data_IF_070059183718
#
_entry.id   IF_070059183718
#
_cell.length_a   1.000
_cell.length_b   1.000
_cell.length_c   1.000
_cell.angle_alpha   90.00
_cell.angle_beta   90.00
_cell.angle_gamma   90.00
#
_symmetry.space_group_name_H-M   'P 1'
#
loop_
_entity.id
_entity.type
_entity.pdbx_description
1 polymer ?
#
# COMPACT_ATOMS: atom_id res chain seq x y z
N UNK A 1 2.63 -25.48 -13.39
CA UNK A 1 2.51 -24.37 -12.22
C UNK A 1 3.08 -23.12 -13.14
N UNK A 2 2.83 -21.71 -13.18
CA UNK A 2 4.23 -20.82 -13.64
C UNK A 2 4.03 -19.97 -12.44
N UNK A 3 5.29 -20.03 -11.93
CA UNK A 3 5.88 -19.18 -10.90
C UNK A 3 6.09 -18.35 -11.27
N UNK A 4 6.07 -17.11 -9.90
CA UNK A 4 6.59 -15.76 -10.18
C UNK A 4 7.65 -15.37 -9.44
N UNK A 5 8.70 -15.31 -10.34
CA UNK A 5 10.42 -14.85 -10.36
C UNK A 5 10.24 -13.88 -8.59
N UNK A 6 11.52 -14.21 -8.05
CA UNK A 6 11.61 -12.68 -7.10
C UNK A 6 12.06 -11.41 -7.70
N UNK A 7 12.06 -11.28 -8.97
CA UNK A 7 12.30 -9.89 -9.45
C UNK A 7 10.82 -9.26 -9.53
N UNK A 8 9.81 -10.39 -9.80
CA UNK A 8 8.43 -9.58 -9.76
C UNK A 8 7.52 -9.53 -8.65
N UNK A 9 8.22 -10.48 -7.73
CA UNK A 9 7.21 -10.47 -6.38
C UNK A 9 8.26 -8.86 -5.57
N UNK A 10 9.38 -8.52 -5.99
CA UNK A 10 9.65 -7.43 -5.48
C UNK A 10 8.84 -5.98 -6.51
N UNK A 11 9.06 -6.48 -7.72
CA UNK A 11 8.15 -5.46 -8.39
C UNK A 11 6.62 -5.02 -7.80
N UNK A 12 6.34 -6.02 -7.66
CA UNK A 12 5.02 -5.83 -7.28
C UNK A 12 4.61 -5.29 -5.69
N UNK A 13 5.84 -5.32 -4.61
CA UNK A 13 6.00 -4.97 -3.55
C UNK A 13 6.21 -3.11 -3.94
N UNK A 14 7.24 -3.15 -4.83
CA UNK A 14 7.40 -1.93 -5.42
C UNK A 14 6.39 -1.10 -5.94
N UNK A 15 5.39 -1.41 -7.02
CA UNK A 15 4.41 -1.03 -7.58
C UNK A 15 3.47 -0.80 -6.49
N UNK A 16 3.10 -1.73 -5.25
CA UNK A 16 1.71 -1.52 -4.41
C UNK A 16 1.95 -0.14 -3.38
N UNK A 17 3.44 -0.15 -3.07
CA UNK A 17 3.67 0.89 -2.32
C UNK A 17 3.86 2.08 -3.28
N UNK A 18 4.72 2.43 -4.29
CA UNK A 18 4.45 4.05 -5.27
C UNK A 18 3.49 3.70 -5.60
N UNK A 19 2.03 4.12 -4.36
CA UNK A 19 1.40 4.64 -5.53
C UNK A 19 0.72 6.39 -5.07
N UNK A 20 -0.56 6.35 -4.84
CA UNK A 20 -1.38 7.84 -4.79
C UNK A 20 -0.50 9.02 -3.27
N UNK A 21 0.21 7.89 -2.36
CA UNK A 21 0.13 8.58 -0.84
C UNK A 21 1.49 9.20 -1.21
N UNK A 22 2.70 9.22 -1.98
CA UNK A 22 3.64 9.62 -2.27
C UNK A 22 3.85 10.86 -2.84
N UNK A 23 2.12 10.79 -3.88
CA UNK A 23 2.68 11.96 -4.39
C UNK A 23 1.87 13.64 -3.77
N UNK A 24 0.84 12.99 -2.71
CA UNK A 24 -0.54 13.58 -2.40
C UNK A 24 -0.18 14.15 -1.09
N UNK A 25 0.15 13.25 -0.29
CA UNK A 25 0.14 13.16 1.35
C UNK A 25 1.30 14.67 2.17
N UNK A 26 2.18 14.87 0.98
CA UNK A 26 3.10 15.89 1.54
C UNK A 26 1.96 17.30 1.25
N UNK A 27 1.14 17.68 0.74
CA UNK A 27 0.01 18.91 0.78
C UNK A 27 -0.84 18.85 1.92
N UNK A 28 -1.29 17.71 2.57
CA UNK A 28 -2.22 17.57 3.50
C UNK A 28 -1.48 17.25 4.96
N UNK A 29 -0.26 17.10 5.10
CA UNK A 29 1.18 17.20 6.10
C UNK A 29 1.42 19.17 6.14
N UNK A 30 1.70 19.38 5.24
CA UNK A 30 1.72 21.28 5.35
C UNK A 30 0.62 21.96 6.04
N UNK A 31 -0.65 21.35 6.08
CA UNK A 31 -1.86 22.16 6.56
C UNK A 31 -1.67 22.10 8.26
N UNK A 32 -0.58 21.50 8.75
CA UNK A 32 -0.39 21.64 9.96
C UNK A 32 0.73 21.24 10.25
N UNK A 33 1.74 20.85 10.00
CA UNK A 33 3.39 21.05 10.00
C UNK A 33 3.90 21.93 8.90
N UNK A 34 4.84 23.03 9.72
CA UNK A 34 5.30 23.78 9.58
C UNK A 34 7.15 23.76 9.33
N UNK A 35 7.25 22.59 10.37
CA UNK A 35 8.98 21.87 9.97
C UNK A 35 9.09 21.10 8.89
N UNK A 36 10.08 21.47 7.76
CA UNK A 36 10.10 20.53 7.06
C UNK A 36 11.29 19.24 6.86
N UNK A 37 11.88 19.71 8.62
CA UNK A 37 12.42 18.57 8.68
C UNK A 37 11.91 17.53 9.58
N UNK A 38 10.60 17.87 10.33
CA UNK A 38 9.97 16.96 10.68
C UNK A 38 9.16 15.95 9.59
N UNK A 39 8.86 16.67 8.79
CA UNK A 39 8.57 15.92 7.70
C UNK A 39 8.99 14.84 7.30
N UNK A 40 10.27 15.45 6.66
CA UNK A 40 11.26 14.65 6.06
C UNK A 40 11.55 12.93 7.34
N UNK A 41 11.69 13.17 8.38
CA UNK A 41 11.91 11.96 9.57
C UNK A 41 10.75 11.39 9.98
N UNK A 42 9.38 11.74 9.48
CA UNK A 42 8.36 11.10 9.97
C UNK A 42 8.46 9.85 8.39
N UNK A 43 8.60 10.97 7.26
CA UNK A 43 9.08 9.80 6.11
C UNK A 43 9.64 8.69 6.25
N UNK A 44 11.07 9.03 7.05
CA UNK A 44 12.32 8.05 7.52
C UNK A 44 11.73 6.71 8.87
N UNK A 45 10.50 7.52 9.43
CA UNK A 45 10.21 6.80 10.17
C UNK A 45 8.70 5.75 9.42
N UNK A 46 8.41 6.00 8.61
CA UNK A 46 7.14 5.38 8.16
C UNK A 46 8.06 3.92 7.06
N UNK A 47 9.27 4.32 6.52
CA UNK A 47 10.08 3.69 5.87
C UNK A 47 10.69 2.59 7.12
N UNK A 48 11.62 3.17 8.07
CA UNK A 48 12.02 2.04 9.04
C UNK A 48 10.68 1.05 9.47
N UNK A 49 8.91 2.05 9.94
CA UNK A 49 7.89 1.06 10.34
C UNK A 49 7.91 0.15 9.13
N UNK A 50 7.81 0.19 7.86
CA UNK A 50 7.57 -0.53 6.65
C UNK A 50 8.57 -1.55 6.63
N UNK A 51 9.82 -1.49 7.04
CA UNK A 51 11.05 -2.35 6.90
C UNK A 51 10.94 -3.46 8.27
N UNK A 52 10.75 -2.73 9.51
CA UNK A 52 10.22 -3.77 10.81
C UNK A 52 8.81 -4.61 10.24
N UNK A 53 7.60 -3.99 9.65
CA UNK A 53 6.75 -5.03 9.37
C UNK A 53 7.19 -6.31 8.30
N UNK A 54 8.02 -6.00 7.18
CA UNK A 54 8.66 -6.60 6.46
C UNK A 54 9.10 -7.77 7.00
N UNK A 55 9.95 -7.26 8.27
CA UNK A 55 10.94 -8.40 8.66
C UNK A 55 9.96 -9.78 9.17
N UNK A 56 8.69 -8.75 9.89
CA UNK A 56 8.09 -9.97 10.48
C UNK A 56 7.15 -10.35 9.77
N UNK A 57 6.71 -10.42 8.87
CA UNK A 57 5.73 -11.04 7.20
C UNK A 57 7.26 -11.72 6.51
N UNK A 58 8.00 -11.15 6.58
CA UNK A 58 9.18 -12.60 6.15
C UNK A 58 9.13 -13.49 6.65
N UNK A 59 9.12 -13.12 8.01
CA UNK A 59 9.54 -14.45 8.77
C UNK A 59 8.50 -15.45 8.97
N UNK A 60 7.17 -14.78 9.32
CA UNK A 60 5.46 -15.39 9.07
C UNK A 60 5.67 -16.42 7.65
N UNK A 61 5.53 -15.56 6.52
CA UNK A 61 5.43 -15.98 5.14
C UNK A 61 6.90 -17.32 4.51
N UNK A 62 7.73 -17.48 5.61
CA UNK A 62 9.02 -17.76 5.32
C UNK A 62 8.49 -19.56 6.28
N UNK A 63 7.16 -19.55 6.92
CA UNK A 63 6.71 -20.37 7.52
C UNK A 63 5.52 -21.00 6.94
N UNK A 64 4.63 -20.19 6.57
CA UNK A 64 3.21 -19.92 6.25
C UNK A 64 3.32 -19.62 4.57
N UNK A 65 3.11 -20.55 4.13
CA UNK A 65 3.88 -20.41 2.56
C UNK A 65 2.61 -20.09 0.98
N UNK A 66 1.25 -20.24 2.19
CA UNK A 66 0.27 -20.25 0.98
C UNK A 66 -0.14 -18.55 0.95
N UNK A 67 -1.02 -18.71 -0.30
CA UNK A 67 -1.15 -17.45 -0.54
C UNK A 67 -2.41 -16.63 0.19
N UNK A 68 -2.55 -15.20 0.19
CA UNK A 68 -3.48 -14.79 0.85
C UNK A 68 -2.77 -13.82 2.08
N UNK A 69 -2.10 -13.62 2.32
CA UNK A 69 -1.05 -12.09 2.91
C UNK A 69 -2.09 -12.71 4.71
N UNK A 70 -2.49 -11.72 5.13
CA UNK A 70 -2.60 -11.43 6.23
C UNK A 70 -4.07 -12.70 6.65
N UNK A 71 -5.32 -12.98 5.30
CA UNK A 71 -5.88 -13.78 5.63
C UNK A 71 -5.03 -15.06 6.38
N UNK A 72 -4.33 -15.76 5.46
CA UNK A 72 -3.67 -16.92 5.96
C UNK A 72 -3.10 -16.95 6.99
N UNK A 73 -2.36 -15.61 7.40
CA UNK A 73 -1.45 -15.65 8.95
C UNK A 73 -2.52 -15.42 9.84
N UNK A 74 -3.63 -14.72 9.57
CA UNK A 74 -4.28 -14.69 11.14
C UNK A 74 -5.50 -15.96 11.31
N UNK A 75 -5.44 -16.75 10.28
CA UNK A 75 -6.57 -18.09 10.03
C UNK A 75 -5.55 -19.30 10.45
N UNK A 76 -4.23 -19.10 10.59
CA UNK A 76 -3.88 -20.30 10.79
C UNK A 76 -3.00 -20.12 12.50
N UNK A 77 -2.69 -18.58 12.50
CA UNK A 77 -1.94 -18.65 13.66
C UNK A 77 -2.72 -17.90 14.48
N UNK A 78 -4.13 -17.54 14.39
CA UNK A 78 -4.84 -16.80 15.43
C UNK A 78 -6.55 -17.48 15.75
N UNK A 79 -7.61 -17.17 14.53
CA UNK A 79 -8.35 -17.95 14.98
C UNK A 79 -9.09 -17.93 13.14
N UNK A 80 -9.78 -18.73 13.01
CA UNK A 80 -10.66 -18.58 11.50
C UNK A 80 -11.37 -17.40 11.29
N UNK A 81 -12.11 -17.07 12.24
CA UNK A 81 -13.15 -15.16 12.49
C UNK A 81 -11.97 -14.28 12.76
N UNK A 82 -10.60 -14.79 12.72
CA UNK A 82 -9.41 -13.36 12.37
C UNK A 82 -8.94 -13.40 11.21
N UNK A 83 -8.83 -14.48 10.64
CA UNK A 83 -8.93 -14.51 9.01
C UNK A 83 -9.99 -14.59 7.70
N UNK A 84 -11.20 -14.59 8.47
CA UNK A 84 -12.52 -14.07 7.93
C UNK A 84 -12.75 -12.47 8.03
N UNK A 85 -12.10 -11.85 8.97
CA UNK A 85 -11.86 -10.23 9.15
C UNK A 85 -11.13 -9.95 7.78
N UNK A 86 -9.96 -10.56 7.93
CA UNK A 86 -8.99 -10.17 7.22
C UNK A 86 -9.15 -10.07 5.87
N UNK A 87 -9.60 -11.19 5.65
CA UNK A 87 -10.22 -11.58 4.05
C UNK A 87 -10.99 -10.01 3.44
N UNK A 88 -12.24 -10.25 4.21
CA UNK A 88 -12.70 -8.69 4.41
C UNK A 88 -12.44 -7.30 4.03
N UNK A 89 -11.44 -7.33 5.24
CA UNK A 89 -10.49 -6.14 5.14
C UNK A 89 -9.61 -6.48 3.63
N UNK A 90 -8.81 -7.30 3.33
CA UNK A 90 -7.98 -7.33 1.86
C UNK A 90 -9.03 -7.13 0.95
N UNK A 91 -9.87 -7.32 0.56
CA UNK A 91 -10.90 -7.44 -0.38
C UNK A 91 -11.78 -5.83 -0.72
N UNK A 92 -11.97 -5.66 0.41
CA UNK A 92 -12.33 -3.93 1.00
C UNK A 92 -11.37 -3.14 0.52
N UNK A 93 -10.51 -2.69 1.80
CA UNK A 93 -10.36 -1.69 2.54
C UNK A 93 -7.85 -1.97 2.22
N UNK A 94 -8.29 -2.57 1.68
CA UNK A 94 -6.98 -3.25 1.44
C UNK A 94 -6.27 -3.04 0.00
N UNK A 95 -7.31 -3.35 -0.94
CA UNK A 95 -7.33 -3.29 -2.19
C UNK A 95 -8.03 -2.56 -3.04
N UNK A 96 -9.37 -2.79 -2.67
CA UNK A 96 -10.18 -1.73 -3.42
C UNK A 96 -10.32 -0.15 -3.35
N UNK A 97 -10.24 -0.17 -2.29
CA UNK A 97 -10.55 1.63 -1.73
C UNK A 97 -9.13 2.28 -2.61
N UNK A 98 -7.75 1.50 -2.41
CA UNK A 98 -6.50 1.65 -2.89
C UNK A 98 -6.57 1.68 -4.72
N UNK A 99 -7.28 0.76 -5.19
CA UNK A 99 -7.45 0.98 -6.30
C UNK A 99 -7.98 2.17 -7.11
N UNK A 100 -9.11 2.37 -6.35
CA UNK A 100 -10.37 3.30 -6.37
C UNK A 100 -9.21 4.94 -6.03
N UNK A 101 -8.43 5.10 -4.92
CA UNK A 101 -7.62 6.22 -5.01
C UNK A 101 -6.60 6.75 -6.20
N UNK A 102 -5.95 5.36 -6.42
CA UNK A 102 -4.93 4.92 -7.79
C UNK A 102 -5.67 5.78 -8.93
N UNK A 103 -6.81 5.03 -9.01
CA UNK A 103 -7.34 5.43 -10.18
C UNK A 103 -8.39 7.00 -10.82
N UNK A 104 -8.43 7.31 -9.24
CA UNK A 104 -8.67 8.69 -9.18
C UNK A 104 -7.57 9.30 -9.44
N UNK A 105 -6.60 9.40 -8.63
CA UNK A 105 -5.57 10.23 -9.15
C UNK A 105 -4.69 9.93 -10.26
N UNK A 106 -4.97 8.64 -11.22
CA UNK A 106 -4.52 8.65 -12.66
C UNK A 106 -5.20 9.65 -12.96
N UNK A 107 -6.83 9.75 -13.28
CA UNK A 107 -7.90 10.51 -13.74
C UNK A 107 -7.50 12.20 -13.62
N UNK A 108 -6.99 12.54 -12.22
CA UNK A 108 -6.71 14.34 -12.07
C UNK A 108 -5.36 14.70 -12.28
N UNK A 109 -4.77 13.33 -12.80
CA UNK A 109 -3.00 13.73 -13.18
C UNK A 109 -3.60 14.10 -14.72
N UNK A 110 -4.34 12.71 -15.09
CA UNK A 110 -4.83 12.99 -16.88
C UNK A 110 -5.58 14.31 -17.41
N UNK A 111 -6.25 14.96 -16.80
CA UNK A 111 -7.21 15.84 -16.74
C UNK A 111 -6.20 17.34 -16.87
N UNK A 112 -5.28 17.24 -15.67
CA UNK A 112 -4.50 18.47 -16.28
C UNK A 112 -3.45 18.26 -17.13
N UNK A 113 -3.34 17.41 -17.67
CA UNK A 113 -2.88 17.28 -19.30
C UNK A 113 -3.55 17.34 -19.81
N UNK A 114 -5.46 16.92 -20.15
CA UNK A 114 -6.44 17.32 -20.86
C UNK A 114 -7.31 17.85 -19.93
N UNK A 115 -7.32 18.97 -19.92
CA UNK A 115 -8.67 19.33 -19.48
C UNK A 115 -10.09 18.96 -19.64
N UNK A 116 -10.62 18.68 -21.15
CA UNK A 116 -11.79 17.56 -21.54
C UNK A 116 -11.93 16.58 -20.87
N UNK A 117 -11.21 16.03 -20.02
CA UNK A 117 -11.38 14.58 -19.83
C UNK A 117 -11.87 14.17 -18.18
N UNK A 118 -13.00 13.93 -18.03
CA UNK A 118 -13.64 14.14 -16.49
C UNK A 118 -12.54 13.00 -15.76
N UNK A 119 -11.81 13.02 -14.75
CA UNK A 119 -11.22 12.20 -13.94
C UNK A 119 -11.69 10.92 -13.20
N UNK A 120 -13.51 11.03 -12.65
CA UNK A 120 -13.76 9.66 -12.35
C UNK A 120 -14.45 8.77 -13.73
N UNK A 121 -14.15 9.81 -14.97
CA UNK A 121 -14.60 8.65 -16.51
C UNK A 121 -13.42 8.09 -16.59
N UNK A 122 -12.03 8.59 -16.79
CA UNK A 122 -10.96 8.06 -17.02
C UNK A 122 -10.54 7.23 -15.83
N UNK A 123 -11.02 7.23 -14.47
CA UNK A 123 -10.80 6.58 -13.61
C UNK A 123 -11.27 4.97 -13.68
N UNK A 124 -12.59 4.76 -14.51
CA UNK A 124 -13.58 4.12 -14.38
C UNK A 124 -12.75 3.45 -15.04
N UNK A 125 -12.38 3.81 -16.77
CA UNK A 125 -12.03 3.19 -17.74
C UNK A 125 -10.74 2.30 -17.57
N UNK A 126 -9.95 2.89 -16.45
CA UNK A 126 -8.65 2.09 -15.91
C UNK A 126 -9.14 0.80 -14.95
N UNK A 127 -9.27 1.24 -13.89
CA UNK A 127 -10.39 -0.42 -13.46
C UNK A 127 -10.77 -1.31 -13.88
N UNK A 128 -11.80 -0.68 -15.16
CA UNK A 128 -12.18 -1.56 -16.52
C UNK A 128 -11.55 -2.96 -17.23
N UNK A 129 -10.75 -1.67 -17.47
CA UNK A 129 -9.74 -2.23 -18.45
C UNK A 129 -8.36 -2.71 -17.80
N UNK A 130 -8.33 -3.00 -16.59
CA UNK A 130 -7.26 -3.55 -15.24
C UNK A 130 -8.11 -4.76 -14.97
N UNK A 131 -9.21 -4.73 -14.78
CA UNK A 131 -9.86 -5.74 -14.61
C UNK A 131 -10.40 -6.96 -15.74
N UNK A 132 -10.13 -6.39 -17.20
CA UNK A 132 -10.22 -7.14 -18.09
C UNK A 132 -9.08 -7.72 -18.59
N UNK A 133 -7.91 -6.94 -18.38
CA UNK A 133 -6.66 -7.49 -18.63
C UNK A 133 -6.32 -8.64 -17.61
N UNK A 134 -6.45 -8.39 -16.63
CA UNK A 134 -6.00 -9.56 -14.91
C UNK A 134 -7.16 -10.76 -15.09
N UNK A 135 -8.47 -10.55 -15.76
CA UNK A 135 -9.23 -11.89 -16.01
C UNK A 135 -9.04 -12.89 -16.99
N UNK A 136 -7.59 -12.38 -18.20
CA UNK A 136 -7.55 -13.31 -19.18
C UNK A 136 -6.67 -14.75 -18.90
N UNK A 137 -5.11 -14.07 -18.87
CA UNK A 137 -4.52 -15.11 -18.61
C UNK A 137 -3.56 -14.63 -17.42
N UNK A 138 -2.70 -16.11 -17.19
CA UNK A 138 -1.78 -15.92 -16.03
C UNK A 138 -0.48 -14.66 -16.66
N UNK A 139 -0.39 -15.08 -18.40
CA UNK A 139 0.96 -14.05 -18.92
C UNK A 139 0.23 -12.78 -18.85
N UNK A 140 -0.70 -12.77 -19.16
CA UNK A 140 -1.09 -11.36 -19.62
C UNK A 140 -1.67 -10.84 -18.02
N UNK A 141 -1.43 -11.56 -17.07
CA UNK A 141 -2.09 -10.48 -15.34
C UNK A 141 -0.55 -10.42 -15.34
N UNK A 142 0.59 -10.59 -15.42
CA UNK A 142 1.32 -11.01 -15.02
C UNK A 142 2.75 -10.13 -16.06
N UNK A 143 2.57 -10.74 -17.19
CA UNK A 143 3.44 -10.15 -18.23
C UNK A 143 3.59 -8.59 -18.25
N UNK A 144 4.99 -7.81 -17.77
CA UNK A 144 5.11 -6.51 -17.80
C UNK A 144 5.04 -5.76 -16.39
N UNK A 145 4.48 -6.48 -15.75
CA UNK A 145 4.74 -6.14 -14.25
C UNK A 145 6.00 -5.45 -14.12
N UNK A 146 6.58 -5.91 -14.26
CA UNK A 146 8.17 -5.89 -13.83
C UNK A 146 8.75 -4.65 -14.79
N UNK A 147 8.67 -4.77 -15.96
CA UNK A 147 9.02 -3.55 -17.08
C UNK A 147 7.81 -2.47 -16.89
N UNK A 148 6.54 -2.50 -16.24
CA UNK A 148 5.78 -0.88 -15.72
C UNK A 148 6.66 -0.62 -14.66
N UNK A 149 6.96 -1.40 -13.80
CA UNK A 149 7.11 -1.10 -11.85
C UNK A 149 8.74 -0.56 -12.89
N UNK A 150 9.63 -1.01 -13.48
CA UNK A 150 11.05 -0.56 -13.80
C UNK A 150 10.97 0.51 -14.51
N UNK A 151 9.95 1.04 -15.38
CA UNK A 151 9.83 1.93 -15.94
C UNK A 151 9.47 3.40 -14.99
N UNK A 152 8.36 3.04 -14.23
CA UNK A 152 7.89 3.64 -13.08
C UNK A 152 9.18 4.50 -11.69
N UNK A 153 9.74 3.36 -11.47
CA UNK A 153 11.43 3.94 -11.12
C UNK A 153 12.04 4.75 -11.73
N UNK A 154 12.26 4.42 -12.71
CA UNK A 154 13.13 5.41 -14.11
C UNK A 154 12.67 6.59 -13.90
N UNK A 155 11.35 6.77 -14.15
CA UNK A 155 10.44 7.85 -14.28
C UNK A 155 10.31 8.89 -13.07
N UNK A 156 10.70 8.37 -11.83
CA UNK A 156 10.54 9.61 -10.55
C UNK A 156 12.10 9.62 -10.13
N UNK A 157 12.97 8.67 -10.60
CA UNK A 157 13.84 8.80 -10.32
C UNK A 157 14.82 10.13 -11.43
N UNK A 158 14.44 10.15 -12.31
CA UNK A 158 14.33 11.27 -13.55
C UNK A 158 13.72 12.45 -13.24
N UNK A 159 12.66 12.53 -12.72
CA UNK A 159 12.13 13.97 -12.02
C UNK A 159 12.69 14.43 -10.62
N UNK A 160 13.01 13.52 -9.84
CA UNK A 160 13.74 13.55 -8.84
C UNK A 160 15.44 14.36 -9.17
N UNK A 161 15.88 14.06 -10.04
CA UNK A 161 17.32 14.09 -10.89
C UNK A 161 16.98 16.00 -11.13
N UNK A 162 16.28 15.93 -11.78
CA UNK A 162 15.76 16.63 -12.68
C UNK A 162 15.45 18.16 -11.83
N UNK A 163 14.55 17.99 -10.80
CA UNK A 163 14.17 18.87 -9.39
C UNK A 163 15.22 19.51 -8.54
N UNK A 164 16.11 18.50 -8.93
CA UNK A 164 17.16 18.50 -7.98
C UNK A 164 18.09 19.67 -9.02
N UNK A 165 18.87 18.88 -10.24
CA UNK A 165 19.41 19.94 -11.17
C UNK A 165 19.13 21.01 -12.09
N UNK A 166 17.97 20.97 -11.69
CA UNK A 166 17.59 22.31 -12.24
C UNK A 166 17.87 23.99 -11.33
N UNK A 167 18.18 23.33 -10.24
CA UNK A 167 17.90 24.56 -9.20
C UNK A 167 16.24 25.00 -8.30
N UNK A 168 16.58 25.79 -7.38
CA UNK A 168 15.56 26.66 -7.26
C UNK A 168 15.80 27.46 -5.78
N UNK A 169 15.05 28.77 -5.61
CA UNK A 169 14.93 29.62 -5.07
C UNK A 169 14.10 29.09 -3.44
N UNK A 170 13.99 27.82 -3.32
CA UNK A 170 13.05 27.30 -2.57
C UNK A 170 14.27 26.30 -1.49
N UNK A 171 15.76 25.70 -2.17
CA UNK A 171 16.22 24.71 -1.35
C UNK A 171 16.68 25.27 -0.02
N UNK A 172 16.53 26.34 0.32
CA UNK A 172 16.70 27.42 2.00
C UNK A 172 15.42 26.52 2.60
N UNK A 173 14.54 25.72 2.07
CA UNK A 173 13.53 25.03 3.11
C UNK A 173 14.17 23.54 3.79
N UNK A 174 14.89 23.45 3.04
CA UNK A 174 15.70 22.06 3.77
C UNK A 174 17.45 22.55 3.95
N UNK A 175 17.72 22.87 5.58
CA UNK A 175 18.65 23.34 5.58
C UNK A 175 19.13 22.02 7.02
N UNK A 176 20.39 22.46 7.00
CA UNK A 176 20.94 20.94 7.94
C UNK A 176 20.23 22.07 9.36
N UNK A 177 19.83 23.30 9.71
CA UNK A 177 19.37 23.51 10.83
C UNK A 177 17.88 23.01 10.70
N UNK A 178 17.66 23.58 9.83
CA UNK A 178 16.05 22.32 9.66
C UNK A 178 15.62 21.33 10.15
N UNK A 179 16.29 20.28 9.46
CA UNK A 179 16.59 19.03 9.71
C UNK A 179 16.75 18.69 11.42
N UNK A 180 17.67 19.52 12.10
CA UNK A 180 17.20 19.15 13.73
C UNK A 180 15.82 20.03 13.84
N UNK A 181 15.30 20.89 13.52
CA UNK A 181 13.64 20.98 14.04
C UNK A 181 12.82 19.75 13.92
N UNK A 182 13.36 18.62 14.92
CA UNK A 182 12.36 17.81 14.78
C UNK A 182 11.58 17.67 15.76
N UNK A 183 10.60 18.90 16.44
CA UNK A 183 9.61 19.04 17.51
C UNK A 183 8.59 18.93 17.03
N UNK A 184 8.20 19.23 16.16
CA UNK A 184 6.62 18.77 15.69
C UNK A 184 6.49 17.24 15.31
N UNK A 185 7.18 16.15 15.50
CA UNK A 185 7.28 15.04 14.97
C UNK A 185 6.31 14.07 16.11
N UNK A 186 6.74 14.62 17.76
CA UNK A 186 5.69 13.82 18.61
C UNK A 186 4.58 14.48 18.86
N UNK A 187 4.22 15.84 18.24
CA UNK A 187 3.11 16.71 18.11
C UNK A 187 1.38 15.65 17.58
N UNK A 188 0.72 16.39 18.13
CA UNK A 188 -0.86 16.02 17.43
C UNK A 188 -0.63 16.17 15.92
N UNK A 189 -0.55 17.13 15.19
CA UNK A 189 -0.41 17.47 13.43
C UNK A 189 0.82 16.27 13.34
N UNK A 190 1.63 15.95 14.19
CA UNK A 190 2.97 14.47 14.04
C UNK A 190 2.36 13.56 13.73
N UNK A 191 1.31 13.19 14.46
CA UNK A 191 0.82 12.05 14.83
C UNK A 191 -0.15 11.92 13.25
N UNK A 192 -0.83 12.91 13.09
CA UNK A 192 -1.86 12.90 11.62
C UNK A 192 -1.23 12.90 10.66
N UNK A 193 0.07 13.80 10.71
CA UNK A 193 0.92 13.20 9.48
C UNK A 193 1.34 11.95 8.99
N UNK A 194 2.00 11.22 10.16
CA UNK A 194 2.40 9.75 10.23
C UNK A 194 0.76 9.01 9.38
N UNK A 195 0.01 9.21 9.72
CA UNK A 195 -1.02 8.44 8.80
C UNK A 195 -1.52 8.52 7.71
N UNK A 196 -1.17 9.60 7.17
CA UNK A 196 -0.38 9.87 5.56
C UNK A 196 0.89 9.51 5.65
N UNK A 197 1.58 9.25 5.95
CA UNK A 197 3.35 8.65 5.49
C UNK A 197 2.35 6.95 5.87
N UNK A 198 2.32 6.42 7.01
CA UNK A 198 1.79 5.11 6.88
C UNK A 198 1.08 4.27 5.50
N UNK A 199 0.17 5.35 5.38
CA UNK A 199 -1.02 5.22 4.36
C UNK A 199 0.05 4.74 3.20
N UNK A 200 0.99 6.09 2.60
CA UNK A 200 1.85 6.08 1.66
C UNK A 200 3.00 5.15 1.24
N UNK A 201 3.17 4.59 2.86
CA UNK A 201 3.78 3.43 2.96
C UNK A 201 3.60 1.43 2.74
N UNK A 202 1.82 1.87 2.71
CA UNK A 202 0.77 0.88 2.39
C UNK A 202 1.68 0.05 1.50
N UNK A 203 0.96 -1.56 1.59
CA UNK A 203 1.28 -2.18 -0.17
C UNK A 203 2.65 -2.80 0.15
N UNK A 204 3.53 -3.29 1.42
CA UNK A 204 4.59 -3.59 1.49
C UNK A 204 4.58 -4.81 1.51
N UNK A 205 3.55 -5.20 2.10
CA UNK A 205 3.10 -6.48 2.35
C UNK A 205 2.81 -7.33 1.10
N UNK A 206 2.39 -7.08 -0.10
CA UNK A 206 2.08 -7.33 -1.24
C UNK A 206 2.30 -8.80 -1.82
N UNK A 207 3.63 -8.94 -1.25
CA UNK A 207 3.93 -10.48 -2.17
C UNK A 207 3.75 -11.44 -1.20
N UNK A 208 2.83 -11.04 -0.02
CA UNK A 208 2.36 -11.94 0.60
C UNK A 208 1.56 -12.61 0.09
N UNK A 209 0.41 -11.86 -0.76
CA UNK A 209 -0.78 -12.56 -1.07
C UNK A 209 -0.90 -13.22 -2.17
N UNK A 210 0.43 -13.47 -2.86
CA UNK A 210 1.18 -14.00 -4.01
C UNK A 210 1.55 -15.04 -3.50
N UNK A 211 2.16 -15.47 -2.52
CA UNK A 211 3.21 -16.29 -1.56
C UNK A 211 3.62 -18.04 -2.23
N UNK A 212 2.20 -18.38 -2.40
CA UNK A 212 2.56 -19.48 -3.04
C UNK A 212 2.10 -20.29 -4.39
N UNK A 213 2.43 -19.10 -5.15
CA UNK A 213 3.19 -18.48 -6.69
C UNK A 213 4.01 -17.96 -6.61
N UNK A 214 4.95 -18.18 -5.97
CA UNK A 214 6.41 -17.84 -6.26
C UNK A 214 7.11 -18.69 -6.57
N UNK A 215 8.37 -18.57 -7.44
CA UNK A 215 9.16 -20.16 -7.19
C UNK A 215 9.79 -20.78 -6.38
N UNK A 216 10.44 -19.96 -5.08
CA UNK A 216 10.89 -20.36 -3.93
C UNK A 216 10.35 -19.82 -2.51
N UNK A 217 9.25 -19.54 -2.29
CA UNK A 217 8.17 -18.70 -1.55
C UNK A 217 9.12 -18.33 -0.17
N UNK A 218 9.81 -19.13 0.56
CA UNK A 218 10.63 -19.12 1.70
C UNK A 218 11.55 -18.44 1.39
N UNK A 219 12.58 -18.16 0.50
CA UNK A 219 13.73 -17.57 -0.17
C UNK A 219 13.02 -16.07 -0.59
N UNK A 220 12.60 -16.25 -1.77
CA UNK A 220 11.92 -15.27 -2.75
C UNK A 220 11.42 -14.27 -1.80
N UNK A 221 10.48 -14.33 -0.37
CA UNK A 221 9.55 -13.54 -0.33
C UNK A 221 10.32 -12.36 0.85
N UNK A 222 11.13 -12.79 1.82
CA UNK A 222 12.22 -11.95 2.26
C UNK A 222 12.98 -11.08 1.70
N UNK A 223 13.20 -11.29 0.86
CA UNK A 223 14.16 -10.40 -0.36
C UNK A 223 13.26 -9.49 -1.02
N UNK A 224 11.69 -9.74 -1.75
CA UNK A 224 10.91 -8.90 -2.11
C UNK A 224 10.91 -7.80 -0.97
N UNK A 225 10.28 -8.34 -0.10
CA UNK A 225 9.83 -7.37 1.28
C UNK A 225 10.69 -6.42 1.32
N UNK A 226 11.83 -7.20 1.95
CA UNK A 226 13.27 -5.86 2.74
C UNK A 226 13.71 -5.25 0.95
N UNK A 227 13.87 -5.69 0.19
CA UNK A 227 14.60 -4.99 -0.93
C UNK A 227 13.50 -3.89 -1.47
N UNK A 228 12.12 -4.42 -1.42
CA UNK A 228 11.19 -3.03 -1.75
C UNK A 228 11.01 -2.36 -0.88
N UNK A 229 11.22 -3.18 0.16
CA UNK A 229 10.94 -1.53 1.28
C UNK A 229 11.91 -0.59 1.40
N UNK A 230 13.38 -0.93 1.27
CA UNK A 230 14.45 -0.21 1.61
C UNK A 230 14.51 0.50 0.10
N UNK A 231 14.09 0.53 -0.83
CA UNK A 231 14.30 0.85 -2.18
C UNK A 231 13.47 2.32 -2.32
N UNK A 232 12.03 2.06 -1.50
CA UNK A 232 10.58 2.66 -1.80
C UNK A 232 11.07 3.54 -0.47
N UNK A 233 11.87 3.58 0.29
CA UNK A 233 11.84 4.83 1.63
C UNK A 233 13.05 5.60 1.42
N UNK A 234 13.56 5.04 0.55
CA UNK A 234 15.01 5.82 -0.36
C UNK A 234 14.19 6.73 -1.00
N UNK A 235 13.66 6.18 -2.53
CA UNK A 235 13.08 7.34 -3.72
C UNK A 235 12.13 8.32 -2.41
N UNK A 236 11.26 7.90 -1.40
CA UNK A 236 10.55 9.01 -1.01
C UNK A 236 10.84 9.93 -0.31
N UNK A 237 11.99 9.85 0.49
CA UNK A 237 12.94 10.37 1.05
C UNK A 237 12.99 11.68 0.05
N UNK A 238 13.70 11.20 -1.06
CA UNK A 238 14.29 11.57 -1.46
C UNK A 238 13.53 12.95 -2.74
N UNK A 239 12.16 11.65 -2.85
CA UNK A 239 10.93 12.71 -3.71
C UNK A 239 10.19 13.93 -2.82
N UNK A 240 10.10 13.70 -1.52
CA UNK A 240 9.53 14.69 -0.27
C UNK A 240 11.03 15.59 -0.51
N UNK A 241 11.77 15.11 -0.33
CA UNK A 241 13.14 16.58 -0.45
C UNK A 241 13.22 17.35 -1.87
N UNK A 242 12.91 16.55 -2.82
CA UNK A 242 12.92 17.49 -3.78
C UNK A 242 11.62 18.39 -4.09
N UNK A 243 10.32 17.78 -3.38
CA UNK A 243 9.50 18.66 -3.38
C UNK A 243 9.91 19.85 -2.09
N UNK A 244 9.96 19.88 -1.02
CA UNK A 244 9.93 20.72 -0.55
C UNK A 244 11.88 21.78 -0.36
N UNK A 245 12.11 21.48 -1.80
CA UNK A 245 13.15 21.92 -2.26
C UNK A 245 13.22 22.91 -3.47
N UNK A 246 11.76 22.69 -4.19
CA UNK A 246 11.67 22.73 -5.39
C UNK A 246 10.62 24.11 -5.52
N UNK A 247 9.79 23.85 -4.70
CA UNK A 247 8.26 24.94 -4.65
C UNK A 247 8.08 25.61 -3.14
N UNK A 248 7.47 26.41 -2.98
CA UNK A 248 6.93 27.24 -1.85
C UNK A 248 6.05 25.93 -1.17
N UNK A 249 6.13 26.49 0.00
CA UNK A 249 5.38 25.66 1.04
C UNK A 249 3.74 26.39 0.95
N UNK A 250 3.48 27.18 0.43
CA UNK A 250 1.90 28.03 0.25
C UNK A 250 1.53 27.31 -1.20
N UNK A 251 2.58 26.74 -2.01
CA UNK A 251 1.86 26.41 -3.66
C UNK A 251 1.83 25.06 -3.23
N UNK A 252 1.57 24.24 -2.10
CA UNK A 252 1.58 22.82 -2.24
C UNK A 252 0.54 22.50 -0.74
N UNK A 253 0.68 24.00 0.32
CA UNK A 253 -0.53 22.99 1.28
C UNK A 253 -1.90 23.18 0.83
N UNK A 254 -2.17 21.75 1.34
CA UNK A 254 -3.41 21.54 1.26
C UNK A 254 -4.32 20.90 -0.67
N UNK A 255 -2.89 20.87 -1.64
CA UNK A 255 -2.58 20.24 -3.20
C UNK A 255 -2.80 18.77 -3.00
N UNK A 256 -3.24 18.41 -4.09
CA UNK A 256 -3.22 16.68 -4.56
C UNK A 256 -2.25 17.00 -5.07
N UNK A 257 -1.95 17.73 -6.44
CA UNK A 257 -0.87 17.62 -7.27
C UNK A 257 0.26 18.28 -7.14
N UNK A 258 1.04 17.90 -6.09
CA UNK A 258 2.13 18.60 -5.60
C UNK A 258 3.61 18.42 -6.60
N UNK A 259 3.51 16.98 -7.55
CA UNK A 259 4.52 17.02 -8.39
C UNK A 259 4.00 17.91 -9.87
N UNK A 260 2.89 18.58 -9.71
CA UNK A 260 2.40 18.96 -10.79
C UNK A 260 2.98 20.11 -10.60
N UNK A 261 2.67 21.26 -9.54
CA UNK A 261 2.94 22.56 -8.95
C UNK A 261 4.74 22.40 -8.84
N UNK A 262 5.30 21.13 -8.57
CA UNK A 262 7.10 20.86 -8.35
C UNK A 262 7.45 21.34 -9.84
N UNK A 263 6.61 20.44 -11.32
CA UNK A 263 7.11 20.58 -12.12
C UNK A 263 7.19 22.01 -12.75
N UNK A 264 5.99 22.53 -12.92
CA UNK A 264 5.66 23.76 -12.86
C UNK A 264 6.62 24.61 -13.02
N UNK A 265 7.31 24.23 -11.67
CA UNK A 265 7.84 25.81 -10.98
C UNK A 265 8.95 25.76 -11.72
N UNK A 266 9.86 24.50 -11.97
CA UNK A 266 11.27 23.68 -11.98
C UNK A 266 11.33 24.04 -13.61
N UNK A 267 10.33 23.61 -14.32
CA UNK A 267 10.26 23.14 -15.91
C UNK A 267 9.31 24.37 -16.81
N UNK A 268 8.69 24.81 -16.20
CA UNK A 268 7.02 25.66 -16.82
C UNK A 268 5.83 24.54 -17.29
N UNK A 269 5.33 25.19 -18.03
CA UNK A 269 4.08 24.47 -18.11
C UNK A 269 4.46 23.61 -19.22
N UNK A 270 4.69 23.08 -19.84
CA UNK A 270 5.29 22.44 -21.43
C UNK A 270 5.67 21.03 -20.08
N UNK A 271 7.26 21.64 -18.94
CA UNK A 271 7.51 20.31 -18.29
C UNK A 271 6.34 19.83 -17.23
N UNK A 272 5.56 20.52 -16.89
CA UNK A 272 4.15 20.27 -15.92
C UNK A 272 3.24 19.41 -16.77
N UNK A 273 2.61 19.37 -18.01
CA UNK A 273 2.09 18.59 -18.69
C UNK A 273 2.84 17.21 -19.06
N UNK A 274 4.26 16.87 -19.30
CA UNK A 274 5.10 16.03 -19.53
C UNK A 274 5.08 15.40 -18.18
N UNK A 275 5.27 15.69 -17.00
CA UNK A 275 5.58 15.29 -15.94
C UNK A 275 4.33 14.65 -15.52
N UNK A 276 2.71 15.63 -15.41
CA UNK A 276 1.80 15.33 -15.36
C UNK A 276 1.22 13.51 -16.21
N UNK A 277 1.22 13.37 -17.53
CA UNK A 277 1.92 12.10 -18.22
C UNK A 277 2.41 11.03 -17.52
N UNK A 278 3.32 11.51 -17.37
CA UNK A 278 4.36 9.98 -16.67
C UNK A 278 3.59 9.85 -15.37
N UNK A 279 3.34 10.40 -14.69
CA UNK A 279 2.93 10.16 -13.10
C UNK A 279 1.43 9.49 -13.50
N UNK A 280 0.68 9.92 -14.58
CA UNK A 280 -0.78 8.83 -14.70
C UNK A 280 -0.18 8.06 -15.40
N UNK A 281 0.76 7.59 -15.96
CA UNK A 281 1.09 6.50 -16.93
C UNK A 281 1.84 5.26 -15.25
N UNK A 282 2.11 6.01 -14.11
CA UNK A 282 3.27 5.65 -13.37
C UNK A 282 2.09 4.88 -12.42
N UNK A 283 0.86 5.38 -12.51
CA UNK A 283 -0.51 4.54 -11.44
C UNK A 283 -1.23 3.81 -12.22
N UNK A 284 -1.12 3.41 -13.48
CA UNK A 284 -1.31 2.02 -14.52
C UNK A 284 -0.63 0.72 -13.47
N UNK A 285 1.01 1.17 -13.30
CA UNK A 285 1.63 -0.25 -12.96
C UNK A 285 1.05 -0.41 -11.46
N UNK A 286 0.86 0.70 -10.60
CA UNK A 286 0.16 0.53 -9.49
C UNK A 286 -1.20 -0.13 -8.99
N UNK A 287 -2.24 0.28 -9.70
CA UNK A 287 -3.48 -0.37 -9.67
C UNK A 287 -3.49 -1.82 -10.66
N UNK A 288 -2.24 -2.35 -11.59
CA UNK A 288 -2.04 -3.77 -12.03
C UNK A 288 -1.51 -4.24 -10.84
N UNK A 289 -0.94 -3.68 -10.04
CA UNK A 289 -0.10 -4.44 -9.18
C UNK A 289 -0.69 -5.00 -7.80
N UNK A 290 -2.31 -3.97 -7.41
CA UNK A 290 -2.70 -4.53 -6.76
C UNK A 290 -4.13 -5.50 -7.34
N UNK A 291 -4.38 -5.40 -8.75
CA UNK A 291 -5.03 -6.43 -9.07
C UNK A 291 -5.01 -7.66 -8.94
N UNK A 292 -3.51 -7.80 -9.30
CA UNK A 292 -2.55 -8.73 -8.86
C UNK A 292 -2.72 -10.11 -7.63
N UNK A 293 -2.09 -8.80 -6.95
CA UNK A 293 -2.08 -9.11 -5.24
C UNK A 293 -3.52 -9.84 -4.76
N UNK A 294 -4.43 -8.76 -4.40
CA UNK A 294 -5.56 -8.69 -3.24
C UNK A 294 -6.11 -9.70 -3.84
N UNK A 295 -6.79 -10.17 -4.94
CA UNK A 295 -7.81 -11.51 -5.79
C UNK A 295 -7.72 -12.73 -4.55
N UNK A 296 -6.44 -12.85 -4.65
CA UNK A 296 -5.75 -14.40 -3.81
C UNK A 296 -6.64 -14.15 -2.61
N UNK A 297 -6.66 -12.92 -1.90
CA UNK A 297 -7.21 -13.43 -0.15
C UNK A 297 -8.71 -13.96 -0.23
N UNK A 298 -9.32 -13.14 -1.36
CA UNK A 298 -11.09 -13.53 -1.30
C UNK A 298 -11.01 -15.07 -2.26
N UNK A 299 -10.11 -15.32 -3.26
CA UNK A 299 -10.02 -16.74 -3.44
C UNK A 299 -9.83 -17.35 -2.79
N UNK A 300 -8.79 -17.25 -1.35
CA UNK A 300 -8.79 -18.29 -0.17
C UNK A 300 -9.72 -18.46 0.78
N UNK A 301 -10.50 -16.90 0.27
CA UNK A 301 -11.44 -16.54 1.63
C UNK A 301 -12.92 -17.67 0.65
N UNK A 302 -13.09 -17.80 -0.84
CA UNK A 302 -13.83 -18.61 -1.56
C UNK A 302 -13.36 -20.10 -1.61
N UNK A 303 -12.34 -20.90 -1.25
CA UNK A 303 -12.39 -22.11 -0.80
C UNK A 303 -12.58 -22.17 0.60
N UNK A 304 -12.38 -21.79 1.65
CA UNK A 304 -12.26 -22.49 2.70
C UNK A 304 -13.71 -22.30 3.19
N UNK A 305 -14.87 -21.28 2.49
CA UNK A 305 -16.10 -21.34 2.72
C UNK A 305 -16.82 -21.51 2.05
N UNK A 306 -17.83 -22.61 1.70
CA UNK A 306 -18.47 -22.95 0.40
C UNK A 306 -19.98 -21.67 0.33
N UNK A 307 -20.06 -21.23 0.97
CA UNK A 307 -21.30 -20.15 0.54
C UNK A 307 -20.38 -18.85 -0.06
N UNK A 308 -19.08 -18.63 -0.26
CA UNK A 308 -18.50 -17.80 -0.73
C UNK A 308 -17.25 -18.68 -1.52
N UNK A 309 -18.21 -20.03 -2.56
CA UNK A 309 -16.90 -20.77 -3.13
C UNK A 309 -16.94 -20.85 -4.56
N UNK A 310 -17.58 -19.19 -4.88
CA UNK A 310 -17.79 -18.36 -6.12
C UNK A 310 -16.63 -17.68 -6.40
N UNK A 311 -16.59 -17.03 -5.34
CA UNK A 311 -14.88 -16.58 -4.88
C UNK A 311 -13.62 -17.13 -5.36
N UNK A 312 -13.64 -18.29 -5.30
CA UNK A 312 -12.77 -19.46 -5.09
C UNK A 312 -12.18 -19.83 -6.58
N UNK A 313 -13.22 -19.83 -7.93
CA UNK A 313 -13.76 -20.16 -8.56
C UNK A 313 -12.45 -19.65 -9.51
N UNK A 314 -11.26 -20.78 -10.19
CA UNK A 314 -10.22 -19.50 -11.69
C UNK A 314 -10.53 -19.86 -12.44
N UNK A 315 -10.60 -19.54 -13.72
CA UNK A 315 -11.09 -19.08 -15.28
C UNK A 315 -9.86 -20.66 -15.61
N UNK A 316 -9.64 -20.57 -17.18
CA UNK A 316 -9.14 -21.71 -17.81
C UNK A 316 -7.60 -21.24 -17.46
N UNK A 317 -7.12 -19.95 -17.49
CA UNK A 317 -5.99 -19.25 -16.91
C UNK A 317 -5.11 -19.50 -16.09
N UNK A 318 -6.29 -20.50 -14.68
CA UNK A 318 -5.54 -20.41 -13.65
C UNK A 318 -5.70 -19.39 -12.68
N UNK A 319 -6.50 -17.66 -12.87
CA UNK A 319 -6.76 -16.48 -12.52
C UNK A 319 -7.93 -16.90 -11.75
N UNK A 320 -8.49 -16.25 -10.26
CA UNK A 320 -9.63 -15.90 -9.64
C UNK A 320 -10.50 -15.07 -10.25
N UNK A 321 -10.89 -15.13 -11.40
CA UNK A 321 -11.78 -14.46 -12.01
C UNK A 321 -12.79 -13.72 -11.26
N UNK A 322 -13.80 -14.22 -10.90
CA UNK A 322 -14.79 -13.81 -10.09
C UNK A 322 -14.19 -13.03 -8.83
N UNK A 323 -12.84 -13.30 -8.18
CA UNK A 323 -12.94 -12.50 -7.00
C UNK A 323 -11.74 -11.49 -7.67
N UNK A 324 -11.55 -11.21 -8.71
CA UNK A 324 -10.71 -9.74 -9.60
C UNK A 324 -12.15 -8.87 -10.17
N UNK A 325 -12.72 -9.64 -10.80
CA UNK A 325 -14.47 -8.83 -11.09
C UNK A 325 -14.78 -7.99 -9.60
N UNK A 326 -15.14 -8.69 -8.40
CA UNK A 326 -15.77 -8.75 -7.33
C UNK A 326 -15.16 -7.46 -7.03
N UNK A 327 -14.09 -7.19 -6.74
CA UNK A 327 -12.75 -6.35 -6.21
C UNK A 327 -12.85 -5.10 -7.05
N UNK A 328 -13.14 -5.56 -8.04
CA UNK A 328 -13.25 -4.02 -9.09
C UNK A 328 -14.67 -3.49 -8.96
N UNK A 329 -15.67 -4.40 -8.88
CA UNK A 329 -16.87 -3.55 -8.66
C UNK A 329 -16.72 -2.95 -7.60
N UNK A 330 -15.94 -3.35 -6.10
CA UNK A 330 -16.12 -2.92 -4.79
C UNK A 330 -14.92 -1.22 -5.11
N UNK A 331 -14.17 -1.14 -5.92
CA UNK A 331 -13.37 -0.12 -6.22
C UNK A 331 -14.41 1.06 -6.53
N UNK A 332 -14.72 0.43 -8.05
CA UNK A 332 -16.19 0.97 -8.81
C UNK A 332 -16.93 1.99 -7.68
N UNK A 333 -17.47 1.15 -6.46
CA UNK A 333 -17.92 1.67 -5.61
C UNK A 333 -17.41 2.62 -4.94
N UNK A 334 -16.32 2.46 -4.30
CA UNK A 334 -15.14 3.50 -3.50
C UNK A 334 -15.18 4.82 -4.23
N UNK A 335 -14.95 4.55 -5.71
CA UNK A 335 -15.01 5.46 -6.74
C UNK A 335 -16.14 6.82 -6.88
N UNK A 336 -16.90 6.07 -7.11
CA UNK A 336 -18.38 6.84 -7.31
C UNK A 336 -18.96 7.33 -5.86
N UNK A 337 -18.50 7.16 -4.61
CA UNK A 337 -19.14 7.40 -3.69
C UNK A 337 -18.42 7.76 -2.46
N UNK A 338 -17.16 8.17 -2.14
CA UNK A 338 -16.40 8.75 -1.12
C UNK A 338 -15.44 9.71 -1.68
N UNK A 339 -15.21 10.27 -0.68
CA UNK A 339 -14.17 11.42 -1.13
C UNK A 339 -12.59 11.15 -1.04
N UNK A 340 -11.66 11.23 -1.64
CA UNK A 340 -10.30 10.86 -1.61
C UNK A 340 -10.10 10.77 -0.15
N UNK A 341 -10.29 11.65 1.06
CA UNK A 341 -9.59 11.80 1.99
C UNK A 341 -10.28 10.80 3.14
N UNK A 342 -11.81 10.56 2.20
CA UNK A 342 -12.61 9.74 3.20
C UNK A 342 -11.84 8.12 3.15
N UNK A 343 -11.68 7.93 1.66
CA UNK A 343 -11.12 6.27 1.30
C UNK A 343 -9.63 6.28 2.04
N UNK A 344 -9.06 6.95 2.09
CA UNK A 344 -7.53 7.46 2.48
C UNK A 344 -7.53 6.85 4.36
N UNK A 345 -8.32 7.84 5.16
CA UNK A 345 -8.30 7.51 6.30
C UNK A 345 -8.66 6.39 7.14
N UNK A 346 -9.87 5.69 6.58
CA UNK A 346 -10.79 4.65 6.61
C UNK A 346 -9.94 3.49 6.57
N UNK A 347 -8.89 3.65 5.51
CA UNK A 347 -7.86 2.23 4.86
C UNK A 347 -7.28 2.27 5.58
N UNK A 348 -6.37 3.53 6.14
CA UNK A 348 -5.61 3.66 6.95
C UNK A 348 -5.95 3.16 8.08
N UNK A 349 -6.33 3.79 9.02
CA UNK A 349 -7.41 3.14 10.28
C UNK A 349 -7.46 1.40 10.20
N UNK A 350 -7.89 1.18 9.25
CA UNK A 350 -8.29 -0.62 9.22
C UNK A 350 -6.99 -1.32 8.59
N UNK A 351 -6.50 -1.16 7.79
CA UNK A 351 -4.83 -1.34 7.27
C UNK A 351 -4.17 -1.51 8.46
N UNK A 352 -3.78 -0.49 9.03
CA UNK A 352 -3.10 -0.07 10.15
C UNK A 352 -3.77 -1.66 11.31
N UNK A 353 -4.56 -1.47 11.63
CA UNK A 353 -5.40 -2.74 12.56
C UNK A 353 -5.19 -3.84 11.73
N UNK A 354 -5.24 -4.11 10.87
CA UNK A 354 -5.34 -5.58 10.51
C UNK A 354 -3.56 -5.74 10.43
N UNK A 355 -2.84 -5.25 10.21
CA UNK A 355 -1.50 -5.17 9.80
C UNK A 355 -0.33 -5.29 11.46
N UNK A 356 -1.23 -4.88 12.51
CA UNK A 356 -1.01 -4.79 13.82
C UNK A 356 -1.09 -5.89 14.74
N UNK A 357 -2.46 -6.63 14.12
CA UNK A 357 -2.59 -7.83 14.40
C UNK A 357 -1.94 -9.00 14.22
N UNK A 358 -1.43 -9.03 13.04
CA UNK A 358 -0.80 -9.83 11.92
C UNK A 358 0.81 -9.87 12.32
N UNK A 359 1.04 -8.76 13.21
CA UNK A 359 2.52 -8.44 13.46
C UNK A 359 1.98 -9.43 14.89
N UNK A 360 1.06 -8.98 15.47
CA UNK A 360 1.39 -9.98 16.82
C UNK A 360 0.86 -11.22 16.87
N UNK A 361 1.13 -11.68 15.71
CA UNK A 361 0.36 -13.00 15.23
C UNK A 361 2.33 -13.93 15.02
N UNK A 362 3.53 -12.70 15.33
CA UNK A 362 4.46 -13.42 15.69
C UNK A 362 5.18 -13.96 16.60
N UNK A 363 4.49 -13.24 17.47
CA UNK A 363 4.66 -13.68 18.34
C UNK A 363 4.16 -14.93 18.95
N UNK A 364 3.27 -15.40 18.81
CA UNK A 364 2.18 -16.70 18.46
C UNK A 364 3.20 -17.96 18.00
N UNK A 365 3.31 -17.47 16.61
CA UNK A 365 4.07 -18.49 15.72
C UNK A 365 5.35 -18.65 16.39
N UNK A 366 6.20 -17.74 17.12
CA UNK A 366 7.73 -18.30 17.33
C UNK A 366 7.33 -18.95 18.77
N UNK A 367 6.03 -18.89 19.53
CA UNK A 367 5.97 -19.87 20.56
C UNK A 367 5.31 -21.53 20.42
N UNK A 368 4.74 -21.44 19.36
CA UNK A 368 4.34 -22.42 18.86
C UNK A 368 5.38 -23.61 18.52
N UNK A 369 6.65 -22.87 17.76
CA UNK A 369 7.90 -23.28 17.20
C UNK A 369 8.98 -23.90 18.19
N UNK A 370 8.81 -23.11 19.53
CA UNK A 370 9.29 -23.81 20.41
C UNK A 370 9.12 -25.02 20.58
N UNK A 371 7.78 -25.82 20.52
CA UNK A 371 7.54 -27.14 21.07
C UNK A 371 7.63 -27.83 19.21
N UNK A 372 8.22 -27.57 18.42
CA UNK A 372 8.81 -28.20 17.03
C UNK A 372 9.68 -27.99 16.58
N UNK A 373 10.96 -28.51 17.16
CA UNK A 373 12.57 -27.96 17.12
C UNK A 373 12.99 -28.49 15.76
N UNK A 374 12.66 -29.64 14.87
CA UNK A 374 12.93 -29.68 13.83
C UNK A 374 12.67 -28.86 12.73
N UNK A 375 11.60 -27.81 12.70
CA UNK A 375 11.37 -27.60 11.83
C UNK A 375 12.18 -26.06 11.39
N UNK A 376 13.13 -26.20 10.67
CA UNK A 376 14.07 -24.96 10.35
C UNK A 376 13.40 -23.97 9.02
N UNK A 377 13.27 -23.09 9.65
CA UNK A 377 12.92 -21.84 8.91
C UNK A 377 13.92 -21.84 7.73
N UNK A 378 14.02 -21.10 6.57
CA UNK A 378 15.28 -20.69 5.75
C UNK A 378 15.30 -19.13 6.05
N UNK A 379 14.05 -18.48 6.44
CA UNK A 379 14.25 -17.34 7.08
C UNK A 379 13.73 -16.90 8.47
N UNK A 380 14.71 -16.10 9.68
CA UNK A 380 14.35 -15.95 10.82
C UNK A 380 14.32 -14.37 10.88
N UNK A 381 13.92 -13.60 11.29
CA UNK A 381 13.53 -11.94 11.68
C UNK A 381 15.23 -11.83 12.57
N UNK A 382 15.81 -10.75 12.04
CA UNK A 382 17.22 -10.04 12.74
C UNK A 382 16.80 -9.64 14.17
N UNK A 383 17.25 -9.94 15.25
CA UNK A 383 16.97 -8.60 16.27
C UNK A 383 15.90 -9.28 16.74
N UNK A 384 15.62 -10.48 16.97
CA UNK A 384 14.19 -10.40 17.24
C UNK A 384 14.25 -10.35 18.75
N UNK A 385 13.10 -9.17 19.64
CA UNK A 385 11.72 -9.14 19.11
C UNK A 385 11.41 -7.76 18.46
N UNK A 386 12.90 -6.81 18.54
CA UNK A 386 12.66 -5.73 18.39
C UNK A 386 12.37 -5.08 17.13
N UNK A 387 12.31 -5.72 15.99
CA UNK A 387 11.82 -4.75 14.50
C UNK A 387 10.25 -5.29 14.95
N UNK A 388 9.39 -5.73 15.64
CA UNK A 388 8.20 -6.35 15.63
C UNK A 388 8.05 -5.69 16.76
N UNK A 389 8.45 -5.22 17.74
CA UNK A 389 8.31 -4.00 19.02
C UNK A 389 8.00 -2.66 18.47
N UNK A 390 8.93 -2.60 17.48
CA UNK A 390 9.41 -0.70 16.67
C UNK A 390 7.78 -1.18 15.85
N UNK A 391 7.41 -1.74 15.13
CA UNK A 391 6.40 -1.88 14.31
C UNK A 391 4.95 -1.61 14.69
N UNK A 392 4.87 -2.62 16.14
CA UNK A 392 3.77 -2.41 16.95
C UNK A 392 3.39 -1.08 17.80
N UNK A 393 4.50 -0.45 18.60
CA UNK A 393 4.79 0.97 18.81
C UNK A 393 3.98 1.90 17.80
N UNK A 394 4.44 2.22 16.81
CA UNK A 394 4.34 3.04 15.62
C UNK A 394 2.79 2.56 15.27
N UNK A 395 2.70 1.62 14.82
CA UNK A 395 1.29 1.70 14.09
C UNK A 395 0.10 1.47 15.35
N UNK A 396 0.86 1.09 16.63
CA UNK A 396 -0.53 0.96 17.40
C UNK A 396 -0.48 2.76 18.04
N UNK A 397 0.45 3.26 18.13
CA UNK A 397 0.46 5.41 18.04
C UNK A 397 -0.50 5.64 17.08
N UNK A 398 -0.36 5.56 16.09
CA UNK A 398 -0.80 5.85 14.93
C UNK A 398 -2.18 5.57 14.94
N UNK A 399 -2.80 4.05 15.17
CA UNK A 399 -4.46 3.20 15.52
C UNK A 399 -5.21 4.48 16.62
N UNK A 400 -4.56 4.30 17.61
CA UNK A 400 -4.71 4.43 18.72
C UNK A 400 -5.12 6.30 18.35
N UNK A 401 -4.22 7.59 17.72
CA UNK A 401 -4.27 8.21 17.37
C UNK A 401 -5.85 8.20 16.48
N UNK A 402 -5.50 7.68 15.30
CA UNK A 402 -6.71 7.89 14.50
C UNK A 402 -8.30 7.83 14.77
N UNK A 403 -7.94 6.46 15.85
CA UNK A 403 -9.29 6.19 16.54
C UNK A 403 -10.12 6.98 17.28
N UNK A 404 -9.08 7.95 18.48
CA UNK A 404 -9.66 9.32 18.70
C UNK A 404 -9.94 10.94 17.97
N UNK A 405 -9.38 10.58 17.41
CA UNK A 405 -9.65 11.77 16.49
C UNK A 405 -10.82 11.50 14.97
N UNK A 406 -10.80 10.32 14.57
CA UNK A 406 -12.27 9.91 13.89
C UNK A 406 -12.73 8.84 14.80
N UNK A 407 -13.44 9.27 15.43
CA UNK A 407 -14.87 8.36 16.57
C UNK A 407 -15.72 7.76 15.17
N UNK A 408 -16.19 7.98 14.33
CA UNK A 408 -17.01 7.43 13.21
C UNK A 408 -16.11 6.57 12.62
N UNK A 409 -15.27 6.55 12.48
CA UNK A 409 -14.36 5.42 11.80
C UNK A 409 -13.90 4.37 12.88
N UNK A 410 -13.94 5.08 13.78
CA UNK A 410 -13.51 3.45 14.57
C UNK A 410 -14.99 2.82 14.65
N UNK A 411 -16.35 3.55 15.33
CA UNK A 411 -17.29 2.91 15.21
C UNK A 411 -17.88 2.12 13.80
N UNK A 412 -17.45 1.85 12.91
CA UNK A 412 -17.74 1.71 11.39
C UNK A 412 -17.05 1.02 11.34
N UNK A 413 -15.40 1.17 12.08
CA UNK A 413 -14.63 -0.61 12.54
C UNK A 413 -15.06 -1.67 13.15
N UNK A 414 -15.39 -0.79 14.71
CA UNK A 414 -15.85 -1.74 15.29
C UNK A 414 -17.15 -2.41 14.95
N UNK A 415 -18.29 -1.93 14.18
CA UNK A 415 -19.39 -2.45 13.82
C UNK A 415 -18.59 -3.83 12.67
N UNK A 416 -18.29 -3.40 11.54
CA UNK A 416 -17.61 -4.20 10.79
C UNK A 416 -17.57 -5.64 11.23
N UNK A 417 -16.25 -5.04 12.26
CA UNK A 417 -16.01 -6.32 13.12
C UNK A 417 -17.32 -7.20 13.94
N UNK A 418 -17.85 -6.47 14.73
CA UNK A 418 -19.23 -7.45 15.25
C UNK A 418 -20.16 -8.05 14.45
N UNK A 419 -20.17 -7.08 13.50
CA UNK A 419 -21.45 -7.73 12.74
C UNK A 419 -20.71 -8.74 12.15
N UNK A 420 -19.75 -8.72 11.81
CA UNK A 420 -18.70 -9.94 10.66
C UNK A 420 -19.30 -11.33 11.56
N UNK A 421 -19.22 -11.38 12.77
CA UNK A 421 -19.53 -12.43 13.28
C UNK A 421 -20.69 -13.38 12.75
N UNK A 422 -22.23 -12.91 13.41
CA UNK A 422 -23.06 -13.39 12.40
C UNK A 422 -22.78 -14.46 11.17
N UNK A 423 -22.14 -13.11 9.57
CA UNK A 423 -21.93 -13.54 8.63
C UNK A 423 -21.01 -14.79 8.43
N UNK A 424 -19.64 -14.62 9.13
CA UNK A 424 -19.11 -15.93 9.52
C UNK A 424 -19.83 -16.88 9.81
N UNK A 425 -20.66 -16.92 10.98
CA UNK A 425 -21.21 -18.26 11.53
C UNK A 425 -22.41 -18.75 10.36
N UNK A 426 -23.20 -18.00 9.82
CA UNK A 426 -23.49 -18.09 8.30
C UNK A 426 -23.20 -18.87 7.14
N UNK A 427 -21.85 -18.25 7.25
CA UNK A 427 -21.01 -18.84 6.12
C UNK A 427 -20.38 -20.39 6.14
N UNK A 428 -19.87 -20.60 7.44
CA UNK A 428 -19.38 -21.78 8.21
C UNK A 428 -20.33 -22.67 8.60
N UNK A 429 -21.57 -22.29 8.90
CA UNK A 429 -22.59 -23.35 8.94
C UNK A 429 -23.29 -24.09 7.53
N UNK A 430 -22.52 -23.60 6.75
CA UNK A 430 -22.98 -23.88 5.21
C UNK A 430 -22.32 -25.30 4.63
N UNK A 431 -20.88 -25.14 5.50
CA UNK A 431 -20.30 -26.65 5.26
C UNK A 431 -20.72 -27.71 5.44
#
# INVERSE_FOLDING_TARGET
>A
MRSYSVQVATAVVVANMVGTGVFTSLGFQLLEIESTGAILWLWVLGGVCALCGALCYAELGAHHTASGGEYHFLTELIHPYAGFLSGCVSATVGFAAPIALASLTFGIYLATAFPSLPPKITATTLIVLMVLIHTRTYRESSSGQYLLTLLKLLLIAAFVLTAFASGSDFSHQVTGASLLNAGEILSGPGAIALIYVTYAYSGWNAATYILGELEHPQRDLPRALIVGCALVTVLYVLLNTAFLTSASISSMTGEVEIAFIVAETVLGESGAFIVSLLLSGVLISTVSAMIMAGPRALQRLGQDYRGLGWLGKTNQGGLPANAIAFMGLVALGFLWTSTFEQILLFAGLVMAANTFFTVVAVFVNRRRRMDLPNERSIFTMPWYPLPALIFLAITGWTVLYTAIQYPIQLLVTAAVIALGYPLFQRIRSVQ
#
